data_IF_914491874752
#
_entry.id   IF_914491874752
#
_cell.length_a   1.000
_cell.length_b   1.000
_cell.length_c   1.000
_cell.angle_alpha   90.00
_cell.angle_beta   90.00
_cell.angle_gamma   90.00
#
_symmetry.space_group_name_H-M   'P 1'
#
loop_
_entity.id
_entity.type
_entity.pdbx_description
1 polymer ?
#
# COMPACT_ATOMS: atom_id res chain seq x y z
N UNK A 1 -2.77 13.34 -12.82
CA UNK A 1 -3.91 12.09 -13.99
C UNK A 1 -3.81 11.34 -12.32
N UNK A 2 -4.98 10.68 -12.60
CA UNK A 2 -5.11 10.09 -11.19
C UNK A 2 -4.73 8.72 -11.01
N UNK A 3 -3.99 8.09 -10.23
CA UNK A 3 -3.45 6.31 -10.24
C UNK A 3 -4.53 5.44 -9.99
N UNK A 4 -4.01 4.60 -10.73
CA UNK A 4 -4.80 3.30 -10.00
C UNK A 4 -4.59 2.84 -8.80
N UNK A 5 -3.71 2.57 -8.20
CA UNK A 5 -2.75 1.83 -7.03
C UNK A 5 -2.24 2.95 -6.14
N UNK A 6 -1.91 3.31 -4.91
CA UNK A 6 -1.55 3.69 -4.07
C UNK A 6 -1.10 3.08 -3.03
N UNK A 7 0.70 2.90 -3.01
CA UNK A 7 1.30 1.68 -2.62
C UNK A 7 1.87 2.69 -0.85
N UNK A 8 1.29 1.94 -0.24
CA UNK A 8 1.65 2.39 1.43
C UNK A 8 2.68 1.53 1.76
N UNK A 9 3.55 2.03 2.76
CA UNK A 9 4.83 1.09 3.52
C UNK A 9 5.50 2.03 3.94
N UNK A 10 6.25 1.19 4.52
CA UNK A 10 7.56 2.00 5.48
C UNK A 10 8.72 2.15 4.79
N UNK A 11 9.57 3.26 4.93
CA UNK A 11 10.88 3.39 3.45
C UNK A 11 11.69 2.12 4.27
N UNK A 12 11.73 1.11 5.59
CA UNK A 12 12.55 -0.45 5.24
C UNK A 12 11.74 -1.29 4.46
N UNK A 13 10.76 -1.24 4.01
CA UNK A 13 10.22 -2.16 3.24
C UNK A 13 10.06 -1.77 1.47
N UNK A 14 11.18 -0.51 1.00
CA UNK A 14 11.51 -0.42 0.01
C UNK A 14 11.49 -1.66 -0.94
N UNK A 15 12.51 -2.61 -0.56
CA UNK A 15 12.93 -3.52 -1.71
C UNK A 15 11.13 -4.27 -2.17
N UNK A 16 10.15 -4.36 -1.16
CA UNK A 16 9.30 -5.16 -1.10
C UNK A 16 8.11 -4.27 -2.32
N UNK A 17 8.14 -2.69 -1.80
CA UNK A 17 6.93 -2.26 -1.88
C UNK A 17 7.35 -1.87 -3.95
N UNK A 18 8.72 -1.67 -4.14
CA UNK A 18 8.94 -1.77 -5.40
C UNK A 18 8.89 -2.79 -6.24
N UNK A 19 9.14 -4.36 -5.74
CA UNK A 19 8.53 -5.41 -6.56
C UNK A 19 6.89 -5.24 -6.73
N UNK A 20 6.70 -4.92 -5.82
CA UNK A 20 5.06 -4.83 -5.99
C UNK A 20 4.12 -3.38 -6.87
N UNK A 21 5.48 -2.65 -6.90
CA UNK A 21 5.11 -1.69 -7.67
C UNK A 21 5.57 -2.48 -9.36
N UNK A 22 6.54 -2.81 -9.53
CA UNK A 22 7.19 -3.23 -11.13
C UNK A 22 6.31 -4.42 -11.33
N UNK A 23 5.69 -5.89 -10.18
CA UNK A 23 4.48 -6.15 -10.64
C UNK A 23 3.51 -5.83 -10.87
N UNK A 24 2.84 -4.45 -10.28
CA UNK A 24 1.12 -4.07 -11.09
C UNK A 24 1.76 -3.44 -12.26
N UNK A 25 2.68 -2.21 -12.12
CA UNK A 25 3.22 -1.73 -13.43
C UNK A 25 3.40 -2.66 -14.72
N UNK A 26 3.49 -3.83 -14.76
CA UNK A 26 3.83 -4.71 -15.60
C UNK A 26 2.56 -5.28 -16.59
N UNK A 27 1.68 -4.94 -15.71
CA UNK A 27 0.46 -5.33 -15.91
C UNK A 27 -0.24 -4.39 -16.48
N UNK A 28 0.26 -3.17 -16.57
CA UNK A 28 -0.26 -1.54 -16.71
C UNK A 28 -1.11 -0.82 -15.74
N UNK A 29 -1.08 -1.48 -14.51
CA UNK A 29 -1.82 -0.65 -13.89
C UNK A 29 -0.85 0.28 -13.26
N UNK A 30 -1.25 1.56 -12.90
CA UNK A 30 -0.78 2.82 -12.51
C UNK A 30 -0.36 2.71 -11.06
N UNK A 31 0.96 3.00 -10.96
CA UNK A 31 1.38 3.05 -9.47
C UNK A 31 1.55 4.35 -8.75
N UNK A 32 1.11 4.83 -7.55
CA UNK A 32 1.53 5.66 -6.90
C UNK A 32 2.52 5.24 -5.72
N UNK A 33 3.83 5.87 -5.40
CA UNK A 33 4.69 4.97 -4.38
C UNK A 33 5.78 6.42 -4.28
N UNK A 34 5.79 6.63 -3.28
CA UNK A 34 6.61 7.80 -2.29
C UNK A 34 8.36 7.10 -2.30
N UNK A 35 8.89 8.23 -2.57
CA UNK A 35 8.84 9.37 -2.77
C UNK A 35 9.70 9.39 -4.27
N UNK A 36 9.18 8.43 -5.23
CA UNK A 36 9.23 8.32 -6.56
C UNK A 36 8.32 9.41 -7.35
N UNK A 37 7.15 9.42 -6.57
CA UNK A 37 5.44 10.21 -7.24
C UNK A 37 5.72 11.38 -6.48
N UNK A 38 6.82 11.50 -5.32
CA UNK A 38 6.48 13.10 -5.14
C UNK A 38 7.15 14.53 -6.21
N UNK A 39 6.29 14.66 -5.83
CA UNK A 39 6.92 15.94 -7.00
C UNK A 39 7.79 17.06 -6.24
N UNK A 40 8.91 17.39 -6.47
CA UNK A 40 9.91 18.39 -5.91
C UNK A 40 9.27 19.93 -5.68
N UNK A 41 9.72 20.46 -4.30
CA UNK A 41 9.08 21.53 -4.30
C UNK A 41 7.38 21.74 -3.59
N UNK A 42 6.83 20.24 -3.72
CA UNK A 42 5.73 19.96 -3.01
C UNK A 42 5.61 19.65 -1.44
N UNK A 43 4.78 19.97 -0.29
CA UNK A 43 4.57 19.46 0.74
C UNK A 43 4.45 17.96 1.16
N UNK A 44 5.46 17.49 1.52
CA UNK A 44 5.53 16.03 1.27
C UNK A 44 3.49 15.14 1.76
N UNK A 45 3.35 15.82 2.55
CA UNK A 45 2.31 15.16 3.42
C UNK A 45 0.83 15.50 2.44
N UNK A 46 0.93 16.86 2.41
CA UNK A 46 -0.05 17.04 0.82
C UNK A 46 -0.23 16.43 -0.26
N UNK A 47 0.98 15.71 -0.95
CA UNK A 47 1.47 14.74 -1.99
C UNK A 47 0.60 13.74 -1.49
N UNK A 48 1.21 13.05 -0.51
CA UNK A 48 0.75 11.85 -0.11
C UNK A 48 -0.70 11.79 0.12
N UNK A 49 -1.31 12.97 0.75
CA UNK A 49 -3.01 13.05 1.05
C UNK A 49 -3.48 12.94 -0.68
N UNK A 50 -3.46 13.60 -0.86
CA UNK A 50 -3.85 14.17 -3.17
C UNK A 50 -3.75 12.94 -2.95
N UNK A 51 -2.28 11.78 -3.49
CA UNK A 51 -2.60 10.77 -3.94
C UNK A 51 -3.43 9.71 -3.95
N UNK A 52 -3.36 9.54 -2.16
CA UNK A 52 -4.39 8.49 -1.79
C UNK A 52 -5.86 9.09 -2.23
N UNK A 53 -6.39 10.18 -2.28
CA UNK A 53 -7.44 10.71 -2.63
C UNK A 53 -8.00 10.24 -4.15
N UNK A 54 -6.41 10.63 -4.87
CA UNK A 54 -6.83 9.89 -6.53
C UNK A 54 -6.44 8.30 -6.82
N UNK A 55 -6.77 7.64 -6.10
CA UNK A 55 -6.06 6.20 -5.95
C UNK A 55 -7.58 5.24 -6.28
N UNK A 56 -7.65 4.31 -7.18
CA UNK A 56 -8.74 3.45 -7.07
C UNK A 56 -8.80 2.30 -5.82
N UNK A 57 -7.50 2.15 -5.40
CA UNK A 57 -7.13 1.20 -4.40
C UNK A 57 -6.04 1.68 -3.71
N UNK A 58 -5.86 1.22 -2.09
CA UNK A 58 -4.72 1.19 -1.70
C UNK A 58 -3.95 -0.11 -1.29
N UNK A 59 -3.00 -0.46 -1.56
CA UNK A 59 -2.39 -1.23 -1.44
C UNK A 59 -1.23 -1.07 -0.14
N UNK A 60 -1.47 -1.82 1.31
CA UNK A 60 -0.81 -1.87 2.44
C UNK A 60 0.32 -2.59 2.60
N UNK A 61 1.50 -2.56 2.22
CA UNK A 61 2.63 -3.69 2.71
C UNK A 61 2.78 -3.24 3.91
N UNK A 62 2.42 -4.52 4.85
CA UNK A 62 2.56 -5.14 6.25
C UNK A 62 3.90 -5.38 6.70
N UNK A 63 4.32 -5.20 7.61
CA UNK A 63 5.86 -4.80 8.30
C UNK A 63 5.39 -4.66 9.27
N UNK A 64 6.56 -5.45 10.58
CA UNK A 64 6.99 -4.61 11.89
C UNK A 64 6.71 -2.85 11.51
N UNK A 65 7.91 -2.32 10.77
CA UNK A 65 8.04 -1.08 10.44
C UNK A 65 6.89 -0.21 10.07
N UNK A 66 6.30 -0.89 9.13
CA UNK A 66 4.90 -0.25 8.77
C UNK A 66 4.11 -0.10 10.11
N UNK A 67 3.75 -1.28 10.87
CA UNK A 67 2.90 -0.78 12.32
C UNK A 67 2.98 0.32 13.05
N UNK A 68 4.22 0.39 13.02
CA UNK A 68 5.25 1.61 14.05
C UNK A 68 4.79 3.20 13.01
N UNK A 69 4.55 3.18 12.26
CA UNK A 69 5.06 4.07 10.83
C UNK A 69 3.19 5.36 10.98
N UNK A 70 3.41 6.39 11.70
CA UNK A 70 2.37 7.42 11.86
C UNK A 70 1.72 8.06 10.16
N UNK A 71 2.92 7.59 9.26
CA UNK A 71 2.69 8.39 7.92
C UNK A 71 1.70 7.00 7.51
N UNK A 72 1.76 5.52 7.45
CA UNK A 72 1.00 4.59 6.87
C UNK A 72 0.07 4.52 8.08
N UNK A 73 -0.32 4.94 8.93
CA UNK A 73 -1.69 5.22 9.62
C UNK A 73 -2.64 6.43 8.81
N UNK A 74 -1.78 7.26 8.80
CA UNK A 74 -2.50 8.85 8.12
C UNK A 74 -3.01 8.55 6.86
N UNK A 75 -2.12 7.53 6.33
CA UNK A 75 -2.46 7.22 4.76
C UNK A 75 -3.82 6.45 4.82
N UNK A 76 -3.42 5.30 5.80
CA UNK A 76 -4.76 4.42 5.91
C UNK A 76 -6.26 4.87 6.29
N UNK A 77 -5.94 5.90 7.37
CA UNK A 77 -7.50 6.97 8.01
C UNK A 77 -7.65 7.61 6.91
N UNK A 78 -7.27 8.08 5.95
CA UNK A 78 -7.35 9.27 4.25
C UNK A 78 -8.40 8.15 3.40
N UNK A 79 -7.63 6.86 3.58
CA UNK A 79 -8.24 5.93 2.67
C UNK A 79 -9.54 5.59 2.98
N UNK A 80 -9.59 5.16 4.10
CA UNK A 80 -10.77 4.73 4.81
C UNK A 80 -11.96 5.62 4.75
N UNK A 81 -11.86 7.00 5.09
CA UNK A 81 -13.05 8.35 4.93
C UNK A 81 -13.05 8.57 3.25
N UNK A 82 -12.02 8.33 2.52
CA UNK A 82 -12.61 7.80 1.27
C UNK A 82 -13.31 6.59 0.90
N UNK A 83 -13.79 6.11 1.53
CA UNK A 83 -14.16 4.57 1.24
C UNK A 83 -13.17 4.08 -0.26
N UNK A 84 -11.98 3.94 -0.23
CA UNK A 84 -11.16 3.38 -0.71
C UNK A 84 -10.94 2.16 -0.93
N UNK A 85 -10.95 0.86 -1.26
CA UNK A 85 -10.62 -0.22 -1.36
C UNK A 85 -9.19 -0.45 -0.86
N UNK A 86 -9.11 -1.67 0.27
CA UNK A 86 -7.60 -1.17 0.95
C UNK A 86 -7.03 -3.27 0.87
N UNK A 87 -5.86 -3.24 0.34
CA UNK A 87 -5.58 -4.72 0.20
C UNK A 87 -4.29 -4.71 1.37
N UNK A 88 -4.67 -5.21 2.48
CA UNK A 88 -3.02 -5.71 3.56
C UNK A 88 -2.40 -6.71 2.68
N UNK A 89 -1.26 -6.63 2.34
CA UNK A 89 -0.35 -7.17 2.00
C UNK A 89 0.95 -7.81 2.79
N UNK A 90 0.55 -8.46 3.51
CA UNK A 90 1.34 -8.78 4.32
C UNK A 90 2.66 -9.54 4.57
N UNK A 91 4.03 -8.65 4.87
CA UNK A 91 5.44 -9.69 4.69
C UNK A 91 5.98 -9.99 5.80
N UNK A 92 5.37 -9.31 6.92
CA UNK A 92 6.29 -10.34 7.84
C UNK A 92 4.83 -10.93 8.63
N UNK A 93 5.17 -11.62 9.78
CA UNK A 93 4.16 -12.47 10.78
C UNK A 93 3.97 -11.51 11.58
N UNK A 94 3.99 -10.47 11.89
CA UNK A 94 3.41 -9.32 13.03
C UNK A 94 2.23 -8.84 13.52
N UNK A 95 1.22 -8.81 14.56
CA UNK A 95 -0.09 -8.39 14.92
C UNK A 95 0.09 -7.06 14.20
N UNK A 96 -0.85 -6.41 13.66
CA UNK A 96 -1.28 -5.15 13.74
C UNK A 96 -1.45 -4.33 15.10
N UNK A 97 -1.08 -3.43 15.24
CA UNK A 97 -0.92 -2.23 16.39
C UNK A 97 -2.49 -1.97 16.63
N UNK A 98 -3.41 -1.57 17.72
CA UNK A 98 -4.50 -1.09 18.14
C UNK A 98 -4.79 -0.40 16.84
N UNK A 99 -4.33 0.69 16.17
CA UNK A 99 -4.51 1.41 15.75
C UNK A 99 -4.64 0.84 14.53
N UNK A 100 -3.69 0.37 13.87
CA UNK A 100 -3.63 -0.47 12.18
C UNK A 100 -4.98 -1.60 12.24
N UNK A 101 -4.98 -1.93 13.42
CA UNK A 101 -6.06 -2.99 13.43
C UNK A 101 -7.90 -2.63 13.43
N UNK A 102 -7.97 -1.25 13.66
CA UNK A 102 -8.90 -0.88 13.98
C UNK A 102 -9.43 -0.93 12.61
N UNK A 103 -8.70 -0.34 11.49
CA UNK A 103 -8.75 -0.47 9.72
C UNK A 103 -8.80 -1.36 8.73
N UNK A 104 -8.08 -2.54 9.55
CA UNK A 104 -8.20 -3.51 8.97
C UNK A 104 -8.80 -4.71 9.43
N UNK A 105 -8.88 -4.93 10.01
CA UNK A 105 -9.07 -5.98 10.99
C UNK A 105 -10.20 -7.05 10.64
N UNK A 106 -11.10 -6.23 9.40
CA UNK A 106 -12.38 -6.87 9.40
C UNK A 106 -11.73 -7.41 7.33
N UNK A 107 -10.70 -6.65 7.32
CA UNK A 107 -10.79 -7.30 5.85
C UNK A 107 -9.86 -7.80 5.27
N UNK A 108 -9.50 -8.57 4.10
CA UNK A 108 -9.14 -10.33 3.68
C UNK A 108 -7.57 -9.70 3.48
N UNK A 109 -6.38 -10.72 4.15
CA UNK A 109 -5.26 -10.41 3.61
C UNK A 109 -4.57 -11.46 2.94
N UNK A 110 -3.51 -10.48 2.25
CA UNK A 110 -2.84 -11.23 1.29
C UNK A 110 -1.17 -11.39 2.05
N UNK A 111 -0.98 -12.75 2.51
CA UNK A 111 0.08 -13.17 3.19
C UNK A 111 0.91 -13.25 2.76
N UNK A 112 1.90 -12.66 2.23
CA UNK A 112 3.46 -13.23 1.32
C UNK A 112 4.90 -13.21 2.43
N UNK A 113 4.81 -13.78 3.32
CA UNK A 113 5.35 -14.11 4.53
C UNK A 113 6.32 -14.98 4.15
N UNK A 114 6.35 -15.87 2.97
CA UNK A 114 7.42 -16.89 2.91
C UNK A 114 7.83 -16.62 1.52
N UNK A 115 9.41 -16.90 1.40
CA UNK A 115 10.28 -16.69 -0.01
C UNK A 115 9.88 -17.72 -0.71
N UNK A 116 9.77 -17.59 -2.40
CA UNK A 116 9.86 -16.63 -2.58
C UNK A 116 8.46 -15.28 -3.10
N UNK A 117 8.48 -14.68 -3.23
CA UNK A 117 7.23 -13.36 -3.85
C UNK A 117 6.79 -13.31 -4.37
N UNK A 118 6.62 -13.97 -5.43
CA UNK A 118 6.41 -13.64 -7.31
C UNK A 118 5.00 -14.24 -6.87
N UNK A 119 4.41 -15.26 -6.13
CA UNK A 119 3.29 -16.29 -6.51
C UNK A 119 2.71 -15.28 -5.78
N UNK A 120 2.53 -14.37 -4.63
CA UNK A 120 2.04 -13.54 -3.79
C UNK A 120 1.75 -12.25 -4.48
N UNK A 121 2.95 -11.42 -5.07
CA UNK A 121 3.06 -10.59 -5.63
C UNK A 121 2.18 -10.89 -7.20
N UNK A 122 1.80 -11.85 -7.58
CA UNK A 122 1.20 -12.14 -9.14
C UNK A 122 -0.30 -12.25 -7.85
N UNK A 123 -0.86 -12.66 -7.00
CA UNK A 123 -2.34 -12.85 -6.52
C UNK A 123 -2.54 -11.32 -6.22
N UNK A 124 -1.72 -10.57 -6.02
CA UNK A 124 -2.06 -9.19 -5.17
C UNK A 124 -2.48 -8.54 -6.95
N UNK A 125 -1.44 -8.64 -7.76
CA UNK A 125 -1.66 -7.97 -8.98
C UNK A 125 -3.48 -8.93 -9.70
N UNK A 126 -3.44 -9.83 -9.76
CA UNK A 126 -5.05 -10.16 -9.88
C UNK A 126 -6.43 -9.67 -8.94
N UNK A 127 -6.01 -9.73 -7.60
CA UNK A 127 -7.04 -8.75 -6.56
C UNK A 127 -6.90 -7.67 -6.90
N UNK A 128 -5.71 -6.41 -7.40
CA UNK A 128 -6.25 -5.24 -7.72
C UNK A 128 -6.95 -5.07 -9.13
N UNK A 129 -6.77 -5.84 -9.98
CA UNK A 129 -7.60 -6.01 -11.43
C UNK A 129 -8.95 -6.57 -11.25
N UNK A 130 -9.32 -7.20 -10.62
CA UNK A 130 -10.82 -7.47 -10.10
C UNK A 130 -11.77 -6.36 -9.33
N UNK A 131 -11.19 -5.12 -8.66
CA UNK A 131 -11.30 -4.28 -8.40
C UNK A 131 -12.12 -2.93 -9.27
#
# INVERSE_FOLDING_TARGET
MAHDVFISYSSQDKTVADAVCATLESRKIRCWIAPRDVQPGQPFAASLINAVKSAHVMVLVLSEDSNQSQYVLRELNEAVDKGIPIIPFRIEDVEPSEELRFYIKSLHWLDAMNPPLERDLKKLAESVEAL
#
